data_IF_164848945558
#
_entry.id   IF_164848945558
#
_cell.length_a   1.000
_cell.length_b   1.000
_cell.length_c   1.000
_cell.angle_alpha   90.00
_cell.angle_beta   90.00
_cell.angle_gamma   90.00
#
_symmetry.space_group_name_H-M   'P 1'
#
loop_
_entity.id
_entity.type
_entity.pdbx_description
1 polymer ?
#
# COMPACT_ATOMS: atom_id res chain seq x y z
N UNK A 1 -25.82 -28.31 -14.17
CA UNK A 1 -25.39 -27.54 -14.83
C UNK A 1 -23.60 -27.59 -15.43
N UNK A 2 -23.08 -27.20 -16.75
CA UNK A 2 -21.54 -27.24 -16.71
C UNK A 2 -21.28 -26.06 -15.53
N UNK A 3 -20.06 -26.21 -14.90
CA UNK A 3 -19.40 -24.97 -14.20
C UNK A 3 -18.01 -24.76 -15.22
N UNK A 4 -18.13 -23.77 -15.28
CA UNK A 4 -16.59 -23.32 -15.95
C UNK A 4 -15.85 -23.38 -14.85
N UNK A 5 -14.53 -23.76 -14.96
CA UNK A 5 -13.14 -23.47 -14.12
C UNK A 5 -12.36 -23.28 -14.33
N UNK A 6 -11.65 -23.14 -15.51
CA UNK A 6 -10.89 -23.12 -16.36
C UNK A 6 -10.23 -21.47 -16.12
N UNK A 7 -9.64 -20.76 -15.55
CA UNK A 7 -9.37 -19.28 -15.63
C UNK A 7 -9.41 -18.31 -17.07
N UNK A 8 -8.86 -19.10 -17.94
CA UNK A 8 -8.74 -18.52 -19.57
C UNK A 8 -11.04 -18.50 -19.82
N UNK A 9 -11.53 -18.96 -19.47
CA UNK A 9 -12.73 -18.86 -19.86
C UNK A 9 -13.67 -17.87 -19.12
N UNK A 10 -12.97 -17.93 -18.00
CA UNK A 10 -13.63 -16.93 -16.71
C UNK A 10 -13.64 -15.37 -17.44
N UNK A 11 -14.51 -14.62 -17.04
CA UNK A 11 -14.36 -13.14 -17.20
C UNK A 11 -13.28 -11.98 -16.61
N UNK A 12 -11.76 -11.94 -17.11
CA UNK A 12 -10.65 -11.56 -16.83
C UNK A 12 -10.70 -9.99 -16.73
N UNK A 13 -9.97 -9.49 -15.90
CA UNK A 13 -9.38 -8.58 -15.63
C UNK A 13 -8.40 -7.72 -16.61
N UNK A 14 -7.79 -6.58 -16.71
CA UNK A 14 -6.89 -5.95 -17.37
C UNK A 14 -5.37 -6.72 -17.21
N UNK A 15 -4.98 -7.08 -16.10
CA UNK A 15 -4.12 -7.89 -16.13
C UNK A 15 -4.24 -9.80 -15.91
N UNK A 16 -5.27 -10.20 -16.73
CA UNK A 16 -5.24 -11.29 -16.88
C UNK A 16 -5.57 -12.32 -16.12
N UNK A 17 -5.88 -11.85 -14.75
CA UNK A 17 -6.55 -12.49 -13.57
C UNK A 17 -8.21 -12.81 -13.57
N UNK A 18 -9.25 -13.55 -12.96
CA UNK A 18 -10.21 -13.54 -13.26
C UNK A 18 -10.98 -12.41 -12.46
N UNK A 19 -11.47 -11.51 -12.60
CA UNK A 19 -12.29 -10.65 -12.09
C UNK A 19 -13.33 -11.86 -10.53
N UNK A 20 -13.41 -11.08 -9.66
CA UNK A 20 -14.13 -11.30 -8.30
C UNK A 20 -14.98 -12.34 -8.35
N UNK A 21 -16.37 -11.57 -9.07
CA UNK A 21 -17.88 -11.81 -9.22
C UNK A 21 -17.61 -13.28 -10.12
N UNK A 22 -16.85 -13.64 -11.27
CA UNK A 22 -16.26 -14.42 -12.24
C UNK A 22 -16.26 -15.68 -11.42
N UNK A 23 -15.68 -15.67 -9.99
CA UNK A 23 -15.22 -16.82 -9.55
C UNK A 23 -16.28 -17.04 -8.25
N UNK A 24 -17.37 -16.47 -8.13
CA UNK A 24 -18.92 -17.00 -7.99
C UNK A 24 -18.66 -18.68 -7.74
N UNK A 25 -19.67 -19.39 -9.20
CA UNK A 25 -19.62 -20.40 -8.96
C UNK A 25 -18.74 -21.75 -8.86
N UNK A 26 -17.38 -21.16 -8.67
CA UNK A 26 -15.96 -21.87 -9.00
C UNK A 26 -15.98 -22.38 -7.32
N UNK A 27 -16.09 -20.59 -6.62
CA UNK A 27 -15.82 -21.14 -5.00
C UNK A 27 -16.49 -21.63 -4.35
N UNK A 28 -17.91 -21.55 -4.75
CA UNK A 28 -19.50 -22.59 -4.32
C UNK A 28 -18.96 -23.94 -4.80
N UNK A 29 -18.83 -24.18 -5.87
CA UNK A 29 -18.01 -25.56 -6.49
C UNK A 29 -17.36 -26.38 -5.29
N UNK A 30 -16.07 -25.23 -5.49
CA UNK A 30 -15.17 -25.87 -4.10
C UNK A 30 -15.71 -25.95 -3.03
N UNK A 31 -16.72 -25.49 -2.35
CA UNK A 31 -17.24 -25.30 -1.04
C UNK A 31 -18.23 -26.86 -1.07
N UNK A 32 -18.80 -26.73 -2.08
CA UNK A 32 -19.49 -28.29 -2.63
C UNK A 32 -19.39 -29.70 -2.86
N UNK A 33 -17.96 -29.51 -2.45
CA UNK A 33 -16.96 -30.95 -2.20
C UNK A 33 -16.48 -31.45 -1.30
N UNK A 34 -16.78 -30.62 -0.27
CA UNK A 34 -16.94 -30.71 1.36
C UNK A 34 -17.75 -31.19 1.99
N UNK A 35 -17.99 -32.26 2.75
CA UNK A 35 -19.03 -32.56 3.43
C UNK A 35 -19.10 -32.24 4.56
N UNK A 36 -17.78 -31.78 5.30
CA UNK A 36 -18.28 -30.74 6.68
C UNK A 36 -17.01 -29.73 6.05
N UNK A 37 -16.72 -28.94 7.20
CA UNK A 37 -16.74 -27.49 7.56
C UNK A 37 -15.46 -27.34 7.03
N UNK A 38 -14.99 -25.87 5.75
CA UNK A 38 -13.87 -25.79 5.42
C UNK A 38 -13.19 -24.40 5.85
N UNK A 39 -11.84 -24.69 5.98
CA UNK A 39 -11.07 -23.60 6.63
C UNK A 39 -10.84 -22.25 4.99
N UNK A 40 -11.08 -21.09 5.23
CA UNK A 40 -10.75 -20.26 4.44
C UNK A 40 -9.79 -19.77 3.40
N UNK A 41 -8.54 -20.48 3.73
CA UNK A 41 -7.37 -20.45 3.07
C UNK A 41 -7.54 -21.79 2.07
N UNK A 42 -8.25 -22.97 2.53
CA UNK A 42 -8.63 -24.26 1.95
C UNK A 42 -9.37 -24.12 1.07
N UNK A 43 -10.62 -22.93 1.38
CA UNK A 43 -11.08 -22.59 0.14
C UNK A 43 -10.12 -21.83 -1.21
N UNK A 44 -9.49 -20.99 -0.66
CA UNK A 44 -9.00 -19.86 -1.36
C UNK A 44 -8.01 -21.10 -2.30
N UNK A 45 -7.19 -21.79 -1.69
CA UNK A 45 -6.39 -22.48 -1.98
C UNK A 45 -6.52 -23.22 -3.45
N UNK A 46 -7.90 -24.54 -2.75
CA UNK A 46 -8.40 -25.22 -3.70
C UNK A 46 -9.06 -24.67 -5.11
N UNK A 47 -9.69 -23.26 -4.84
CA UNK A 47 -10.49 -22.10 -5.91
C UNK A 47 -9.24 -22.26 -7.13
N UNK A 48 -7.72 -21.89 -6.98
CA UNK A 48 -6.90 -21.13 -7.46
C UNK A 48 -6.42 -23.12 -7.97
N UNK A 49 -6.08 -24.28 -7.73
CA UNK A 49 -6.44 -25.21 -8.10
C UNK A 49 -7.14 -25.41 -8.97
N UNK A 50 -8.38 -25.19 -9.08
CA UNK A 50 -9.22 -25.83 -9.89
C UNK A 50 -9.27 -24.75 -10.64
N UNK A 51 -9.25 -23.51 -10.91
CA UNK A 51 -8.97 -22.95 -11.77
C UNK A 51 -8.11 -22.81 -12.69
N UNK A 52 -6.85 -23.56 -12.62
CA UNK A 52 -6.08 -23.93 -13.22
C UNK A 52 -5.03 -23.02 -13.54
N UNK A 53 -4.89 -21.91 -12.51
CA UNK A 53 -4.58 -20.69 -12.65
C UNK A 53 -2.56 -20.55 -12.54
N UNK A 54 -1.55 -20.20 -13.73
CA UNK A 54 -0.60 -20.48 -13.73
C UNK A 54 0.01 -19.49 -12.73
N UNK A 55 1.34 -20.31 -12.20
CA UNK A 55 2.11 -20.02 -11.07
C UNK A 55 2.59 -18.17 -11.22
N UNK A 56 2.75 -17.65 -12.56
CA UNK A 56 3.28 -16.25 -12.26
C UNK A 56 1.93 -15.31 -12.11
N UNK A 57 0.88 -15.86 -12.43
CA UNK A 57 -0.37 -14.60 -12.11
C UNK A 57 -0.58 -15.17 -10.54
N UNK A 58 -0.69 -16.37 -9.50
CA UNK A 58 -0.93 -16.26 -8.43
C UNK A 58 0.38 -15.43 -7.45
N UNK A 59 1.46 -15.27 -7.84
CA UNK A 59 2.38 -14.42 -7.68
C UNK A 59 2.58 -13.01 -7.47
N UNK A 60 1.32 -12.20 -8.61
CA UNK A 60 1.19 -11.13 -8.16
C UNK A 60 0.81 -10.82 -6.89
N UNK A 61 1.46 -9.27 -6.77
CA UNK A 61 1.15 -8.91 -5.31
C UNK A 61 0.95 -7.65 -5.70
N UNK A 62 -0.15 -6.91 -4.37
CA UNK A 62 -0.57 -5.42 -4.16
C UNK A 62 1.00 -4.50 -4.27
N UNK A 63 0.50 -3.04 -3.55
CA UNK A 63 1.37 -2.46 -3.47
C UNK A 63 1.76 -2.21 -1.72
N UNK A 64 1.60 -3.61 -0.90
CA UNK A 64 1.21 -3.79 0.18
C UNK A 64 1.72 -5.02 0.37
N UNK A 65 2.03 -6.08 -1.05
CA UNK A 65 2.88 -6.81 -0.58
C UNK A 65 2.00 -8.47 -0.61
N UNK A 66 0.83 -8.26 -0.62
CA UNK A 66 -0.02 -9.42 -0.35
C UNK A 66 -0.81 -9.59 -1.58
N UNK A 67 -1.02 -11.35 -1.70
CA UNK A 67 -1.23 -11.69 -3.25
C UNK A 67 -2.62 -11.03 -3.35
N UNK A 68 -2.58 -11.17 -4.65
CA UNK A 68 -4.01 -10.03 -5.80
C UNK A 68 -4.98 -11.23 -5.73
N UNK A 69 -4.85 -12.29 -5.99
CA UNK A 69 -5.85 -13.78 -6.07
C UNK A 69 -6.44 -14.09 -4.72
N UNK A 70 -5.26 -14.25 -4.08
CA UNK A 70 -5.76 -14.71 -2.58
C UNK A 70 -6.60 -13.80 -2.09
N UNK A 71 -6.30 -12.48 -2.17
CA UNK A 71 -7.55 -10.82 -1.74
C UNK A 71 -8.97 -11.15 -2.52
N UNK A 72 -8.37 -11.32 -3.65
CA UNK A 72 -10.10 -11.62 -4.91
C UNK A 72 -10.62 -12.62 -4.48
N UNK A 73 -10.08 -14.33 -4.14
CA UNK A 73 -11.09 -15.64 -3.70
C UNK A 73 -11.82 -14.84 -2.33
N UNK A 74 -11.29 -13.92 -1.60
CA UNK A 74 -11.88 -13.69 -0.22
C UNK A 74 -13.56 -12.80 -0.94
N UNK A 75 -13.39 -12.25 -1.33
CA UNK A 75 -15.20 -11.60 -1.74
C UNK A 75 -15.91 -12.59 -2.03
N UNK A 76 -15.72 -13.40 -3.10
CA UNK A 76 -16.96 -14.26 -3.37
C UNK A 76 -17.07 -15.37 -2.01
N UNK A 77 -16.30 -15.47 -1.52
CA UNK A 77 -16.52 -16.17 -0.07
C UNK A 77 -17.39 -15.65 1.07
N UNK A 78 -17.56 -13.93 0.90
CA UNK A 78 -18.35 -13.02 1.55
C UNK A 78 -19.55 -12.97 0.87
N UNK A 79 -19.28 -12.57 -0.29
CA UNK A 79 -20.34 -12.70 -0.97
C UNK A 79 -21.75 -13.72 -0.69
N UNK A 80 -21.17 -14.81 -0.80
CA UNK A 80 -21.85 -16.13 -0.94
C UNK A 80 -22.41 -16.03 0.53
N UNK A 81 -21.35 -16.12 1.24
CA UNK A 81 -22.17 -15.36 2.94
C UNK A 81 -22.74 -14.70 3.26
N UNK A 82 -22.66 -13.77 3.04
CA UNK A 82 -23.65 -12.24 2.88
C UNK A 82 -25.08 -13.12 2.46
N UNK A 83 -25.13 -13.36 1.31
CA UNK A 83 -26.39 -13.76 0.74
C UNK A 83 -26.93 -15.13 1.28
N UNK A 84 -26.29 -16.14 2.22
CA UNK A 84 -26.47 -17.37 2.64
C UNK A 84 -26.87 -18.56 1.75
N UNK A 85 -25.46 -18.50 1.01
CA UNK A 85 -25.16 -19.51 0.14
C UNK A 85 -23.75 -20.44 0.87
N UNK A 86 -23.49 -19.93 1.58
CA UNK A 86 -22.40 -20.17 2.86
C UNK A 86 -23.32 -20.04 3.88
N UNK A 87 -22.51 -20.50 4.32
CA UNK A 87 -22.76 -20.40 6.54
C UNK A 87 -21.47 -20.20 6.89
N UNK A 88 -21.09 -20.02 7.78
CA UNK A 88 -19.79 -19.49 8.79
C UNK A 88 -20.11 -19.66 10.09
N UNK A 89 -20.23 -21.42 10.04
CA UNK A 89 -20.65 -22.01 11.82
C UNK A 89 -19.20 -21.95 13.11
N UNK A 90 -17.91 -21.45 12.26
CA UNK A 90 -16.78 -21.39 13.15
C UNK A 90 -16.32 -19.98 12.75
N UNK A 91 -15.22 -19.46 13.37
CA UNK A 91 -14.25 -18.45 12.87
C UNK A 91 -13.51 -19.36 11.93
N UNK A 92 -13.59 -18.50 10.48
CA UNK A 92 -12.44 -19.15 9.60
C UNK A 92 -12.71 -19.90 8.86
N UNK A 93 -13.60 -21.08 9.32
CA UNK A 93 -14.44 -21.90 8.95
C UNK A 93 -16.08 -22.03 8.27
N UNK A 94 -16.21 -22.27 6.98
CA UNK A 94 -17.31 -22.19 6.37
C UNK A 94 -17.92 -23.41 5.61
N UNK A 95 -19.35 -23.46 5.48
CA UNK A 95 -19.45 -24.65 4.82
C UNK A 95 -20.96 -24.33 3.85
N UNK A 96 -21.29 -25.49 3.44
CA UNK A 96 -21.96 -24.46 1.90
C UNK A 96 -23.51 -24.66 2.96
N UNK A 97 -24.41 -24.29 2.35
CA UNK A 97 -25.90 -24.45 3.07
C UNK A 97 -26.49 -25.33 1.98
N UNK A 98 -27.87 -26.05 2.27
CA UNK A 98 -28.97 -26.40 1.39
C UNK A 98 -29.33 -25.72 0.53
N UNK A 99 -29.64 -24.08 0.44
CA UNK A 99 -29.66 -22.98 -1.05
C UNK A 99 -28.68 -23.09 -1.89
N UNK A 100 -27.38 -22.77 -0.96
CA UNK A 100 -25.94 -22.81 -2.00
C UNK A 100 -26.08 -24.14 -2.61
N UNK A 101 -26.36 -25.61 -2.34
CA UNK A 101 -26.06 -26.47 -3.54
C UNK A 101 -27.13 -26.55 -4.30
N UNK A 102 -28.53 -26.12 -4.06
CA UNK A 102 -29.56 -26.36 -5.06
C UNK A 102 -29.10 -25.13 -6.27
N UNK A 103 -28.86 -23.88 -5.32
CA UNK A 103 -28.11 -23.24 -6.56
C UNK A 103 -26.95 -23.10 -7.24
N UNK A 104 -26.68 -23.93 -6.89
CA UNK A 104 -24.85 -24.33 -8.00
C UNK A 104 -25.76 -25.58 -8.64
N UNK A 105 -26.80 -26.48 -8.43
CA UNK A 105 -26.99 -27.19 -9.26
C UNK A 105 -27.93 -26.50 -10.38
N UNK A 106 -28.95 -26.07 -10.21
CA UNK A 106 -29.89 -24.84 -11.22
C UNK A 106 -28.94 -24.06 -11.90
N UNK A 107 -28.35 -23.01 -11.55
CA UNK A 107 -27.89 -22.24 -12.27
C UNK A 107 -26.50 -22.37 -13.02
N UNK A 108 -25.81 -22.94 -11.70
CA UNK A 108 -23.89 -23.40 -12.76
C UNK A 108 -23.34 -21.76 -12.35
N UNK A 109 -23.10 -21.93 -14.12
CA UNK A 109 -22.31 -20.61 -14.76
C UNK A 109 -23.41 -19.13 -14.56
N UNK A 110 -24.46 -19.22 -14.49
CA UNK A 110 -25.48 -18.04 -14.15
C UNK A 110 -25.61 -17.98 -13.02
N UNK A 111 -24.88 -18.31 -11.67
CA UNK A 111 -24.47 -17.81 -10.82
C UNK A 111 -24.05 -16.33 -10.41
N UNK A 112 -24.44 -15.22 -11.03
CA UNK A 112 -23.81 -14.40 -11.43
C UNK A 112 -23.95 -13.07 -9.51
N UNK A 113 -23.34 -12.22 -9.41
CA UNK A 113 -23.34 -11.56 -8.64
C UNK A 113 -24.67 -11.12 -8.53
N UNK A 114 -25.24 -10.49 -10.03
CA UNK A 114 -26.53 -9.79 -9.89
C UNK A 114 -27.84 -10.71 -9.14
N UNK A 115 -27.60 -12.18 -9.50
CA UNK A 115 -28.58 -12.99 -9.26
C UNK A 115 -28.38 -13.23 -7.39
N UNK A 116 -26.83 -13.34 -7.13
CA UNK A 116 -26.85 -13.56 -5.66
C UNK A 116 -27.43 -12.33 -4.93
N UNK A 117 -27.16 -11.13 -5.38
CA UNK A 117 -27.84 -9.88 -4.55
C UNK A 117 -28.82 -10.12 -4.51
N UNK A 118 -30.06 -10.79 -5.16
CA UNK A 118 -31.26 -10.74 -4.89
C UNK A 118 -32.08 -11.92 -3.79
N UNK A 119 -30.73 -12.40 -2.99
CA UNK A 119 -31.22 -13.79 -1.93
C UNK A 119 -32.35 -12.15 -0.83
N UNK A 120 -32.47 -13.13 -0.18
CA UNK A 120 -33.54 -12.74 0.87
C UNK A 120 -32.35 -12.39 2.25
N UNK A 121 -31.59 -13.03 2.39
CA UNK A 121 -30.46 -12.45 3.58
C UNK A 121 -29.54 -11.46 3.17
N UNK A 122 -29.37 -11.28 1.39
CA UNK A 122 -28.32 -10.25 0.67
C UNK A 122 -29.10 -9.22 1.27
N UNK A 123 -30.48 -8.66 0.50
CA UNK A 123 -31.67 -7.62 0.98
C UNK A 123 -31.62 -7.62 2.04
N UNK A 124 -31.62 -8.19 3.09
CA UNK A 124 -31.36 -7.86 4.48
C UNK A 124 -30.72 -7.31 5.06
N UNK A 125 -29.14 -7.65 4.81
CA UNK A 125 -28.02 -6.91 4.80
C UNK A 125 -27.59 -5.31 4.30
N UNK A 126 -28.20 -5.64 3.12
CA UNK A 126 -28.30 -4.27 2.85
C UNK A 126 -29.12 -3.46 3.03
N UNK A 127 -30.43 -3.40 3.83
CA UNK A 127 -31.14 -2.60 4.56
C UNK A 127 -30.65 -2.38 5.54
N UNK A 128 -29.58 -3.31 6.48
CA UNK A 128 -29.48 -3.32 7.57
C UNK A 128 -28.01 -1.63 7.31
N UNK A 129 -27.60 -1.79 6.64
CA UNK A 129 -26.24 -1.14 6.20
C UNK A 129 -27.16 0.48 5.84
N UNK A 130 -28.41 0.58 5.12
CA UNK A 130 -29.00 1.65 4.83
C UNK A 130 -29.37 2.23 6.14
N UNK A 131 -29.88 1.31 7.38
CA UNK A 131 -30.54 1.73 8.03
C UNK A 131 -29.86 2.76 9.24
N UNK A 132 -28.45 2.03 8.69
CA UNK A 132 -27.10 2.33 9.76
C UNK A 132 -26.41 4.05 9.18
N UNK A 133 -26.91 4.64 8.32
CA UNK A 133 -26.52 5.68 7.51
C UNK A 133 -25.88 6.01 6.32
N UNK A 134 -25.98 4.91 5.71
CA UNK A 134 -24.62 4.85 4.19
C UNK A 134 -25.84 4.79 2.96
N UNK A 135 -26.65 6.52 3.04
CA UNK A 135 -27.49 6.85 1.95
C UNK A 135 -26.45 6.81 0.67
N UNK A 136 -25.04 6.95 0.82
CA UNK A 136 -24.62 7.42 -0.27
C UNK A 136 -23.63 6.20 -1.16
N UNK A 137 -23.59 4.95 -0.39
CA UNK A 137 -23.23 3.66 -0.89
C UNK A 137 -24.14 3.31 -1.94
N UNK A 138 -25.37 3.13 -1.35
CA UNK A 138 -26.58 2.53 -2.27
C UNK A 138 -26.75 2.65 -3.58
N UNK A 139 -26.51 3.67 -3.97
CA UNK A 139 -26.42 4.28 -4.91
C UNK A 139 -25.18 4.59 -5.88
N UNK A 140 -24.05 4.53 -5.57
CA UNK A 140 -22.98 4.09 -5.92
C UNK A 140 -22.55 2.54 -5.84
N UNK A 141 -23.36 1.72 -5.60
CA UNK A 141 -23.67 0.44 -5.89
C UNK A 141 -23.68 0.12 -7.19
N UNK A 142 -24.32 0.82 -8.14
CA UNK A 142 -24.95 1.25 -9.24
C UNK A 142 -23.74 1.40 -10.11
N UNK A 143 -23.05 2.48 -9.81
CA UNK A 143 -21.80 3.11 -10.00
C UNK A 143 -20.64 1.96 -10.45
N UNK A 144 -20.50 1.44 -9.44
CA UNK A 144 -19.60 0.33 -9.50
C UNK A 144 -19.62 -0.97 -10.27
N UNK A 145 -20.43 -0.79 -11.23
CA UNK A 145 -20.80 -1.88 -12.20
C UNK A 145 -19.35 -2.04 -12.85
N UNK A 146 -18.28 -0.97 -13.29
CA UNK A 146 -17.39 -0.78 -14.23
C UNK A 146 -16.04 -1.20 -13.94
N UNK A 147 -15.76 -1.54 -12.53
CA UNK A 147 -14.39 -2.03 -11.61
C UNK A 147 -14.63 -3.14 -10.68
N UNK A 148 -14.77 -4.51 -11.64
CA UNK A 148 -14.91 -5.75 -10.90
C UNK A 148 -13.25 -5.88 -10.20
N UNK A 149 -12.47 -4.87 -10.59
CA UNK A 149 -11.04 -5.24 -10.06
C UNK A 149 -10.47 -4.26 -8.96
N UNK A 150 -11.64 -3.92 -8.30
CA UNK A 150 -10.96 -3.02 -7.25
C UNK A 150 -11.46 -3.15 -5.82
N UNK A 151 -10.78 -3.33 -4.91
CA UNK A 151 -11.75 -3.25 -3.46
C UNK A 151 -12.44 -1.89 -3.22
N UNK A 152 -13.06 -1.36 -2.20
CA UNK A 152 -13.43 -0.39 -2.04
C UNK A 152 -12.02 -0.02 -1.26
N UNK A 153 -11.30 -0.68 -0.30
CA UNK A 153 -10.43 0.28 0.72
C UNK A 153 -9.35 0.26 0.29
N UNK A 154 -9.09 -0.16 -1.11
CA UNK A 154 -7.89 -0.44 -2.24
C UNK A 154 -8.39 0.91 -2.83
N UNK A 155 -9.70 0.98 -3.01
CA UNK A 155 -10.05 2.64 -3.53
C UNK A 155 -9.39 3.38 -3.11
N UNK A 156 -10.12 3.86 -1.59
CA UNK A 156 -9.38 4.82 -0.26
C UNK A 156 -8.05 4.91 -0.51
N UNK A 157 -7.39 3.61 -0.41
CA UNK A 157 -6.02 4.26 -0.10
C UNK A 157 -5.04 4.47 -1.98
N UNK A 158 -5.56 4.30 -2.43
CA UNK A 158 -5.06 5.09 -4.27
C UNK A 158 -5.43 6.52 -4.06
N UNK A 159 -6.82 6.90 -3.56
CA UNK A 159 -7.19 8.28 -3.40
C UNK A 159 -6.39 8.86 -2.22
N UNK A 160 -5.74 8.46 -1.17
CA UNK A 160 -5.34 9.23 -0.25
C UNK A 160 -3.78 8.99 -0.91
N UNK A 161 -3.16 8.19 -1.34
CA UNK A 161 -1.98 8.29 -2.16
C UNK A 161 -1.77 9.44 -2.78
N UNK A 162 -3.07 9.57 -4.10
CA UNK A 162 -2.95 10.33 -5.26
C UNK A 162 -2.72 11.81 -4.57
N UNK A 163 -3.75 12.01 -3.06
CA UNK A 163 -3.71 12.99 -2.54
C UNK A 163 -2.61 13.76 -1.83
N UNK A 164 -2.01 12.47 -1.06
CA UNK A 164 -0.17 12.84 -0.49
C UNK A 164 0.97 13.36 -1.68
N UNK A 165 0.61 12.38 -2.78
CA UNK A 165 1.42 12.67 -4.10
C UNK A 165 1.51 14.33 -4.76
N UNK A 166 0.20 14.89 -4.92
CA UNK A 166 0.00 15.89 -5.04
C UNK A 166 0.58 16.92 -3.80
N UNK A 167 0.75 16.86 -2.58
CA UNK A 167 0.67 17.75 -1.47
C UNK A 167 2.11 17.49 -1.41
N UNK A 168 2.76 16.43 -1.59
CA UNK A 168 4.47 16.42 -1.80
C UNK A 168 4.87 17.09 -2.71
N UNK A 169 4.55 17.40 -3.65
CA UNK A 169 4.65 17.98 -4.92
C UNK A 169 4.53 19.46 -4.85
N UNK A 170 3.80 20.25 -4.17
CA UNK A 170 3.71 21.48 -3.67
C UNK A 170 4.08 22.10 -2.95
N UNK A 171 4.81 20.69 -1.78
CA UNK A 171 5.72 21.04 -0.93
C UNK A 171 6.59 21.76 -1.18
N UNK A 172 7.42 20.48 -2.42
CA UNK A 172 8.60 20.71 -2.71
C UNK A 172 8.77 22.17 -3.71
N UNK A 173 7.99 22.33 -3.99
CA UNK A 173 7.60 23.89 -4.34
C UNK A 173 8.20 24.95 -3.63
N UNK A 174 7.20 25.08 -2.36
CA UNK A 174 7.29 25.68 -1.20
C UNK A 174 8.95 26.05 -1.21
N UNK A 175 9.72 24.28 -0.67
CA UNK A 175 10.94 24.63 -0.12
C UNK A 175 11.44 25.34 -1.16
N UNK A 176 11.42 25.12 -2.26
CA UNK A 176 11.89 25.54 -3.51
C UNK A 176 12.50 27.23 -3.48
N UNK A 177 10.84 27.22 -3.53
CA UNK A 177 11.05 29.38 -3.19
C UNK A 177 11.37 29.58 -1.89
N UNK A 178 11.32 29.03 -1.11
CA UNK A 178 12.21 29.10 0.25
C UNK A 178 13.74 29.83 0.13
N UNK A 179 14.08 30.98 1.12
CA UNK A 179 15.63 31.05 0.89
C UNK A 179 16.71 29.34 1.24
N UNK A 180 17.92 29.77 0.91
CA UNK A 180 18.52 28.90 1.51
C UNK A 180 18.84 28.13 3.03
N UNK A 181 19.09 29.49 3.76
CA UNK A 181 18.73 29.03 5.03
C UNK A 181 17.57 28.78 5.82
N UNK A 182 16.88 28.76 5.19
CA UNK A 182 15.38 28.01 5.20
C UNK A 182 15.79 26.90 5.35
N UNK A 183 15.75 25.95 4.09
CA UNK A 183 16.35 24.93 3.20
C UNK A 183 17.25 23.84 4.10
N UNK A 184 18.24 24.59 4.67
CA UNK A 184 18.90 24.50 5.60
C UNK A 184 18.65 23.73 7.10
N UNK A 185 17.57 24.48 7.61
CA UNK A 185 17.09 24.77 8.94
C UNK A 185 16.17 23.58 8.80
N UNK A 186 15.24 23.45 7.55
CA UNK A 186 14.42 22.30 7.05
C UNK A 186 14.92 21.01 7.36
N UNK A 187 15.82 20.90 6.42
CA UNK A 187 16.64 19.59 6.46
C UNK A 187 16.99 19.24 7.71
N UNK A 188 17.60 20.16 8.86
CA UNK A 188 18.17 19.93 10.44
C UNK A 188 16.54 19.39 11.08
N UNK A 189 15.68 20.21 11.30
CA UNK A 189 14.54 19.58 11.52
C UNK A 189 14.00 18.35 10.99
N UNK A 190 13.81 18.05 9.70
CA UNK A 190 13.35 16.35 9.08
C UNK A 190 14.34 15.46 10.07
N UNK A 191 15.79 15.17 9.61
CA UNK A 191 16.89 14.24 10.77
C UNK A 191 16.16 14.61 11.97
N UNK A 192 16.43 15.42 12.70
CA UNK A 192 15.77 15.71 13.96
C UNK A 192 14.43 14.54 14.13
N UNK A 193 13.31 15.13 13.51
CA UNK A 193 11.76 14.33 13.51
C UNK A 193 12.09 12.65 13.20
N UNK A 194 12.90 12.09 12.45
CA UNK A 194 13.57 11.44 11.98
C UNK A 194 14.72 10.54 12.98
N UNK A 195 14.65 11.33 13.80
CA UNK A 195 15.34 10.56 15.20
C UNK A 195 17.09 10.89 15.27
N UNK A 196 17.45 11.55 14.22
CA UNK A 196 19.01 12.01 14.46
C UNK A 196 19.14 12.76 15.25
N UNK A 197 20.34 12.70 16.08
CA UNK A 197 20.99 13.76 17.42
C UNK A 197 22.09 14.18 17.17
N UNK A 198 22.34 15.41 17.54
CA UNK A 198 24.23 15.64 17.21
C UNK A 198 24.52 15.43 18.81
N UNK A 199 25.68 16.20 18.88
CA UNK A 199 26.61 16.10 20.05
C UNK A 199 25.88 15.97 21.48
N UNK A 200 24.94 16.56 21.84
CA UNK A 200 24.26 16.93 22.63
C UNK A 200 22.83 16.46 22.76
N UNK A 201 22.37 15.95 21.92
CA UNK A 201 21.17 14.80 21.96
C UNK A 201 19.87 15.53 20.68
N UNK A 202 20.68 17.01 20.60
CA UNK A 202 20.11 17.92 19.19
C UNK A 202 20.85 17.52 17.85
N UNK A 203 19.65 17.40 16.49
CA UNK A 203 20.47 17.74 15.47
C UNK A 203 21.47 18.97 15.27
N UNK A 204 22.55 19.15 15.15
CA UNK A 204 23.25 20.10 14.83
C UNK A 204 23.86 21.05 13.59
N UNK A 205 22.93 22.08 13.52
CA UNK A 205 23.34 22.40 12.00
C UNK A 205 25.25 22.90 12.36
N UNK A 206 25.66 22.87 11.77
CA UNK A 206 27.27 23.17 11.90
C UNK A 206 27.22 24.72 11.26
N UNK A 207 27.57 25.71 11.61
CA UNK A 207 27.68 27.34 11.26
C UNK A 207 28.57 27.29 10.61
N UNK A 208 28.67 27.67 9.58
CA UNK A 208 29.07 27.74 8.50
C UNK A 208 31.24 27.47 8.15
N UNK A 209 30.76 26.39 8.62
CA UNK A 209 32.77 25.28 7.95
C UNK A 209 33.19 26.25 7.02
N UNK A 210 34.44 26.96 7.23
CA UNK A 210 34.62 27.21 5.90
C UNK A 210 35.91 26.01 5.16
N UNK A 211 35.17 25.10 5.37
CA UNK A 211 35.21 23.74 4.50
C UNK A 211 34.08 23.70 3.55
N UNK A 212 34.47 24.01 2.53
CA UNK A 212 34.84 23.35 0.84
C UNK A 212 33.57 22.08 0.93
N UNK A 213 32.09 22.25 1.29
CA UNK A 213 31.19 21.21 0.94
C UNK A 213 30.68 20.26 2.27
N UNK A 214 30.89 20.40 3.44
CA UNK A 214 29.78 20.13 4.28
C UNK A 214 28.70 20.98 5.38
N UNK A 215 27.27 20.72 4.80
CA UNK A 215 26.64 21.77 5.36
C UNK A 215 25.83 21.45 7.24
N UNK A 216 26.33 20.21 7.07
CA UNK A 216 25.63 19.52 8.79
C UNK A 216 26.45 18.18 9.34
N UNK A 217 25.97 17.71 10.58
CA UNK A 217 26.55 16.93 10.95
C UNK A 217 25.61 16.58 11.91
N UNK A 218 25.84 15.14 11.78
CA UNK A 218 24.31 14.51 12.70
C UNK A 218 25.12 13.22 12.86
N UNK A 219 24.30 12.58 14.38
CA UNK A 219 24.81 11.24 15.00
C UNK A 219 23.24 10.41 14.88
N UNK A 220 23.95 8.98 14.70
CA UNK A 220 22.61 7.75 14.59
C UNK A 220 22.43 7.41 15.94
N UNK A 221 22.76 8.05 16.81
CA UNK A 221 22.84 7.53 18.44
C UNK A 221 23.43 8.88 19.52
N UNK A 222 22.66 8.98 20.30
CA UNK A 222 22.93 9.89 21.09
C UNK A 222 24.58 10.07 22.05
N UNK A 223 25.34 8.92 21.95
CA UNK A 223 26.60 9.22 22.33
C UNK A 223 27.55 9.84 20.97
N UNK A 224 27.15 9.86 19.78
CA UNK A 224 28.14 10.45 19.28
C UNK A 224 29.09 9.13 18.19
N UNK A 225 28.37 7.63 18.75
CA UNK A 225 29.44 6.72 18.14
C UNK A 225 29.40 6.77 16.62
N UNK A 226 28.03 7.04 15.87
CA UNK A 226 28.15 6.68 14.81
C UNK A 226 27.86 8.29 14.17
N UNK A 227 28.80 8.93 13.81
CA UNK A 227 28.37 10.31 12.73
C UNK A 227 28.12 10.27 11.54
N UNK A 228 27.08 10.94 10.85
CA UNK A 228 26.99 10.35 9.67
C UNK A 228 26.86 12.58 8.90
N UNK A 229 27.87 12.63 8.05
CA UNK A 229 28.01 14.50 7.42
C UNK A 229 27.08 14.25 6.74
N UNK A 230 26.80 15.89 6.40
CA UNK A 230 25.55 16.29 5.45
C UNK A 230 25.94 17.39 4.51
N UNK A 231 25.26 16.60 3.21
CA UNK A 231 25.38 18.31 2.34
C UNK A 231 23.97 18.35 1.89
N UNK A 232 23.43 19.70 1.84
CA UNK A 232 21.99 20.23 1.42
C UNK A 232 22.22 21.32 0.11
N UNK A 233 22.00 20.66 -1.10
CA UNK A 233 21.94 21.78 -1.82
C UNK A 233 20.45 22.14 -2.36
N UNK A 234 19.91 23.09 -2.61
CA UNK A 234 18.94 23.93 -3.21
C UNK A 234 18.95 23.84 -4.90
N UNK A 235 18.77 23.01 -5.20
CA UNK A 235 18.28 23.89 -6.96
C UNK A 235 17.08 23.94 -7.28
N UNK A 236 16.95 24.60 -8.90
CA UNK A 236 15.84 24.14 -9.44
C UNK A 236 15.58 22.67 -10.13
N UNK A 237 14.60 22.75 -10.59
CA UNK A 237 14.37 21.73 -11.60
C UNK A 237 14.73 21.38 -12.60
N UNK A 238 15.67 20.48 -13.04
CA UNK A 238 16.29 20.45 -14.09
C UNK A 238 17.72 21.11 -13.76
N UNK A 239 17.93 21.61 -12.67
CA UNK A 239 19.36 21.58 -12.56
C UNK A 239 19.71 20.18 -11.86
N UNK A 240 20.30 19.42 -12.36
CA UNK A 240 20.74 18.14 -11.44
C UNK A 240 21.92 18.05 -10.86
N UNK A 241 22.30 17.62 -9.73
CA UNK A 241 23.73 17.48 -8.90
C UNK A 241 24.55 16.92 -10.02
N UNK A 242 25.61 17.00 -10.38
CA UNK A 242 26.73 16.32 -11.05
C UNK A 242 27.55 15.67 -10.40
N UNK A 243 28.57 14.76 -10.97
CA UNK A 243 29.28 13.85 -10.46
C UNK A 243 30.69 14.94 -9.59
N UNK A 244 31.23 15.54 -10.11
CA UNK A 244 32.02 16.57 -9.78
C UNK A 244 31.80 17.33 -8.84
N UNK A 245 30.52 17.11 -7.76
CA UNK A 245 29.89 17.91 -6.60
C UNK A 245 29.65 16.65 -5.34
N UNK A 246 29.86 15.40 -5.94
CA UNK A 246 29.50 14.10 -5.36
C UNK A 246 30.97 13.64 -4.93
N UNK A 247 32.25 14.02 -6.07
CA UNK A 247 34.00 14.01 -5.51
C UNK A 247 34.25 15.01 -4.82
N UNK A 248 33.45 16.05 -4.76
CA UNK A 248 33.89 17.20 -4.06
C UNK A 248 33.50 16.41 -2.48
N UNK A 249 32.59 16.77 -2.46
CA UNK A 249 31.83 16.11 -1.06
C UNK A 249 32.13 14.85 -0.70
N UNK A 250 33.08 13.78 -1.37
CA UNK A 250 33.78 12.52 -0.90
C UNK A 250 35.01 12.95 -0.38
N UNK A 251 35.49 13.99 -0.89
CA UNK A 251 37.08 14.88 -0.73
C UNK A 251 36.85 15.24 0.81
N UNK A 252 35.85 15.83 1.14
CA UNK A 252 35.35 16.92 2.05
C UNK A 252 35.45 15.77 3.57
N UNK A 253 34.67 14.77 2.97
CA UNK A 253 34.12 13.65 3.85
C UNK A 253 35.32 12.99 4.41
N UNK A 254 36.64 12.41 3.25
CA UNK A 254 37.86 12.01 3.82
C UNK A 254 38.69 13.19 4.50
N UNK A 255 38.45 13.89 4.27
CA UNK A 255 39.42 15.24 5.40
C UNK A 255 39.17 15.04 6.70
N UNK A 256 37.73 14.32 7.62
CA UNK A 256 37.42 14.07 8.71
C UNK A 256 37.46 12.62 8.88
N UNK A 257 37.81 12.05 7.78
CA UNK A 257 37.93 10.93 8.33
C UNK A 257 36.82 9.84 8.42
N UNK A 258 36.00 10.19 7.54
CA UNK A 258 34.78 9.81 7.23
C UNK A 258 34.55 8.87 6.11
N UNK A 259 33.76 7.71 5.48
CA UNK A 259 33.38 7.30 4.46
C UNK A 259 31.52 7.32 4.56
N UNK A 260 30.98 8.00 5.58
CA UNK A 260 29.52 8.45 5.27
C UNK A 260 28.93 9.45 5.32
N UNK A 261 28.13 9.73 4.20
CA UNK A 261 27.21 10.89 4.00
C UNK A 261 26.34 10.73 2.72
N UNK A 262 25.20 11.90 3.98
CA UNK A 262 23.61 11.88 2.81
C UNK A 262 23.78 13.36 2.23
N UNK A 263 23.94 13.11 0.95
CA UNK A 263 23.00 14.27 0.24
C UNK A 263 21.96 14.60 0.43
N UNK A 264 21.72 15.72 0.22
CA UNK A 264 20.21 15.73 -0.10
C UNK A 264 19.81 16.88 -1.44
N UNK A 265 19.31 17.06 -2.13
CA UNK A 265 18.50 18.16 -2.98
C UNK A 265 17.71 18.16 -3.31
N UNK A 266 16.80 19.56 -3.67
CA UNK A 266 15.59 20.14 -4.23
C UNK A 266 15.43 19.94 -5.41
N UNK A 267 16.86 19.28 -6.09
CA UNK A 267 16.78 18.60 -7.92
C UNK A 267 16.39 17.54 -7.86
N UNK A 268 17.05 16.91 -8.76
CA UNK A 268 17.35 15.13 -8.89
C UNK A 268 18.88 14.86 -9.33
N UNK A 269 19.36 14.24 -9.28
CA UNK A 269 20.88 14.12 -9.43
C UNK A 269 21.11 13.20 -10.77
N UNK A 270 22.27 13.25 -11.60
CA UNK A 270 23.21 12.94 -12.62
C UNK A 270 23.36 11.62 -12.79
N UNK A 271 22.89 10.63 -13.67
CA UNK A 271 23.63 9.03 -13.78
C UNK A 271 24.80 8.76 -13.13
N UNK A 272 25.69 9.73 -13.71
CA UNK A 272 26.95 10.01 -12.71
C UNK A 272 27.37 10.05 -11.82
N UNK A 273 26.36 10.94 -10.52
CA UNK A 273 26.73 11.36 -9.97
C UNK A 273 25.88 10.08 -8.88
N UNK A 274 25.20 9.34 -9.42
CA UNK A 274 24.18 8.44 -8.89
C UNK A 274 24.94 7.24 -8.85
N UNK A 275 25.92 7.12 -9.81
CA UNK A 275 27.06 5.86 -9.88
C UNK A 275 28.26 6.19 -9.08
N UNK A 276 28.87 7.84 -8.79
CA UNK A 276 29.95 7.46 -8.09
C UNK A 276 29.24 7.56 -6.91
N UNK A 277 28.18 7.97 -6.41
CA UNK A 277 27.78 7.99 -4.36
C UNK A 277 27.35 6.20 -4.42
N UNK A 278 27.03 5.78 -5.43
CA UNK A 278 27.08 4.14 -4.56
C UNK A 278 28.79 3.21 -4.67
N UNK A 279 29.56 3.74 -4.86
CA UNK A 279 30.43 3.43 -4.81
C UNK A 279 31.30 3.76 -3.56
N UNK A 280 31.16 4.83 -2.87
CA UNK A 280 31.50 5.79 -1.75
C UNK A 280 30.68 5.81 -0.86
N UNK A 281 29.98 4.64 -0.33
CA UNK A 281 28.91 4.95 0.93
C UNK A 281 28.35 6.36 1.02
N UNK A 282 27.81 6.84 0.16
CA UNK A 282 26.86 7.79 -0.10
C UNK A 282 25.53 8.18 -0.35
N UNK A 283 24.50 8.33 0.77
CA UNK A 283 23.29 8.34 0.24
C UNK A 283 22.57 9.56 0.01
N UNK A 284 21.64 9.15 -1.30
CA UNK A 284 21.23 10.60 -2.20
C UNK A 284 20.00 10.60 -1.50
N UNK A 285 19.32 11.65 -1.71
CA UNK A 285 17.96 11.80 -1.71
C UNK A 285 17.53 13.42 -2.04
N UNK A 286 16.57 12.78 -3.32
CA UNK A 286 16.44 13.97 -4.16
C UNK A 286 14.92 14.78 -3.96
N UNK A 287 14.76 15.83 -4.74
CA UNK A 287 13.69 16.24 -3.99
C UNK A 287 12.43 15.71 -3.80
N UNK A 288 11.90 14.77 -4.71
CA UNK A 288 10.80 14.02 -4.22
C UNK A 288 11.02 13.02 -3.03
N UNK A 289 11.91 12.40 -2.96
CA UNK A 289 12.05 12.04 -1.94
C UNK A 289 12.01 12.33 -0.55
N UNK A 290 12.93 13.29 -0.59
CA UNK A 290 12.37 14.51 0.35
C UNK A 290 11.49 15.01 0.93
N UNK A 291 9.98 15.23 -0.08
CA UNK A 291 9.16 15.50 0.11
C UNK A 291 8.17 14.74 0.27
N UNK A 292 8.48 13.72 0.35
CA UNK A 292 8.08 12.26 0.84
C UNK A 292 8.30 11.95 2.44
N UNK A 293 8.95 11.69 2.84
CA UNK A 293 9.77 12.07 4.16
C UNK A 293 9.14 13.17 4.60
N UNK A 294 9.21 14.47 4.35
CA UNK A 294 8.51 15.29 5.37
C UNK A 294 7.32 14.93 5.69
N UNK A 295 6.29 14.16 4.87
CA UNK A 295 4.95 13.66 4.80
C UNK A 295 4.87 12.79 6.20
N UNK A 296 5.58 11.69 5.61
CA UNK A 296 5.85 10.79 6.61
C UNK A 296 6.30 11.27 7.96
N UNK A 297 7.44 11.88 8.18
CA UNK A 297 7.88 12.39 9.66
C UNK A 297 7.03 13.84 9.75
N UNK A 298 6.12 13.80 9.38
CA UNK A 298 4.88 15.15 9.03
C UNK A 298 5.83 16.84 9.68
N UNK A 299 6.65 17.28 8.62
CA UNK A 299 7.73 18.04 8.76
C UNK A 299 6.85 19.20 7.79
N UNK A 300 6.83 20.58 8.09
CA UNK A 300 6.08 21.46 7.40
C UNK A 300 4.80 21.22 6.71
N UNK A 301 4.03 19.95 6.89
CA UNK A 301 2.66 19.66 7.11
C UNK A 301 1.35 19.31 7.88
N UNK A 302 0.67 19.33 7.86
CA UNK A 302 -0.27 18.79 9.02
C UNK A 302 -1.31 17.87 8.22
N UNK A 303 -1.58 16.83 9.28
CA UNK A 303 -2.67 15.98 9.39
C UNK A 303 -4.31 16.33 8.95
N UNK A 304 -5.16 16.59 7.63
CA UNK A 304 -5.91 17.14 7.09
C UNK A 304 -6.87 16.40 7.58
N UNK A 305 -6.82 14.89 7.67
CA UNK A 305 -8.34 13.95 8.08
C UNK A 305 -7.38 12.39 8.15
N UNK A 306 -8.16 12.38 9.16
CA UNK A 306 -7.12 10.57 9.43
C UNK A 306 -8.91 9.42 9.36
N UNK A 307 -8.81 8.58 8.37
CA UNK A 307 -9.65 7.25 8.19
C UNK A 307 -9.39 6.49 8.79
N UNK A 308 -10.41 5.59 10.33
CA UNK A 308 -10.58 4.66 10.92
C UNK A 308 -11.49 3.36 10.25
N UNK A 309 -10.45 2.64 10.19
CA UNK A 309 -11.75 1.26 10.09
C UNK A 309 -11.82 0.12 10.65
N UNK A 310 -12.83 -0.52 10.72
CA UNK A 310 -13.19 -1.89 11.32
C UNK A 310 -13.50 -3.10 11.22
N UNK A 311 -12.53 -3.90 11.54
CA UNK A 311 -12.62 -5.19 10.97
C UNK A 311 -13.25 -5.89 11.92
N UNK A 312 -14.59 -6.92 12.01
CA UNK A 312 -14.86 -7.92 13.07
C UNK A 312 -13.98 -8.56 13.90
N UNK A 313 -14.12 -8.80 15.01
CA UNK A 313 -13.08 -9.39 15.95
C UNK A 313 -14.21 -10.94 16.07
N UNK A 314 -13.47 -11.63 15.57
CA UNK A 314 -14.01 -13.40 14.94
C UNK A 314 -13.69 -13.82 16.76
N UNK A 315 -12.90 -13.47 16.99
CA UNK A 315 -12.95 -14.09 18.34
C UNK A 315 -13.54 -13.93 19.86
N UNK A 316 -14.10 -12.98 19.46
CA UNK A 316 -15.04 -12.57 20.31
C UNK A 316 -16.12 -12.76 20.38
N UNK A 317 -16.81 -14.09 19.41
CA UNK A 317 -17.77 -14.83 18.83
C UNK A 317 -17.64 -16.21 18.99
N UNK A 318 -16.40 -16.39 19.95
CA UNK A 318 -16.29 -18.02 19.70
C UNK A 318 -16.56 -18.00 21.23
N UNK A 319 -17.77 -19.20 21.63
CA UNK A 319 -17.78 -19.79 23.06
C UNK A 319 -16.82 -20.74 23.30
N UNK A 320 -16.70 -20.45 24.78
CA UNK A 320 -15.82 -21.08 25.83
C UNK A 320 -15.98 -22.44 25.82
N UNK A 321 -15.86 -23.55 24.97
CA UNK A 321 -16.44 -25.31 25.54
C UNK A 321 -15.88 -25.50 26.82
#
# INVERSE_FOLDING_TARGET
>A
MAITTNYKELKLCKHGLPTWDAMLPVVLLVASEHAEQIKRSTIKDEAIKKMELPKPLQQLKSDRGESIIYSRIGWPISELAVSGLLERPKRGLYQITNLGKQLLFEKGNKLTSEFIRQQPQYIQHQKELVQKGNNEIVESANIANDDADSNPLQLVDSVVKKYNDSVSIELLERIRKGSPYFFEKLVVELLSNMGYKGENGHAMVTQKSNDKGIDGIINQDALGTSTVYLQAKKYQVGNNVQRNEMQAFFGALSGYGSDRGVFITTSDFSDGAVEYAKNQHIVLINGLQLSDLMLQYQVGVNVKKQYTTFDIDEDFFIEDD
#
